data_IF_390086370937
#
_entry.id   IF_390086370937
#
_cell.length_a   1.000
_cell.length_b   1.000
_cell.length_c   1.000
_cell.angle_alpha   90.00
_cell.angle_beta   90.00
_cell.angle_gamma   90.00
#
_symmetry.space_group_name_H-M   'P 1'
#
loop_
_entity.id
_entity.type
_entity.pdbx_description
1 polymer ?
#
# COMPACT_ATOMS: atom_id res chain seq x y z
N UNK A 1 -13.59 33.33 -44.22
CA UNK A 1 -13.87 31.81 -44.11
C UNK A 1 -13.03 31.06 -42.96
N UNK A 2 -13.07 30.25 -41.72
CA UNK A 2 -13.07 30.13 -40.66
C UNK A 2 -11.81 28.75 -40.56
N UNK A 3 -10.80 29.51 -40.74
CA UNK A 3 -9.59 27.61 -41.22
C UNK A 3 -9.84 26.97 -39.79
N UNK A 4 -10.26 25.92 -39.90
CA UNK A 4 -10.82 24.85 -38.80
C UNK A 4 -8.87 24.16 -38.82
N UNK A 5 -8.32 24.59 -38.24
CA UNK A 5 -6.90 24.03 -37.43
C UNK A 5 -7.21 22.67 -36.75
N UNK A 6 -7.15 21.36 -37.59
CA UNK A 6 -7.60 19.99 -37.00
C UNK A 6 -6.27 19.59 -35.99
N UNK A 7 -5.54 19.86 -35.13
CA UNK A 7 -4.53 19.75 -34.28
C UNK A 7 -4.02 18.03 -34.28
N UNK A 8 -2.91 18.19 -35.60
CA UNK A 8 -2.36 16.59 -35.62
C UNK A 8 -2.89 15.90 -34.38
N UNK A 9 -3.77 14.97 -34.44
CA UNK A 9 -3.53 14.11 -33.30
C UNK A 9 -1.89 13.59 -32.72
N UNK A 10 -1.46 13.69 -32.03
CA UNK A 10 -0.20 13.44 -31.19
C UNK A 10 -0.15 12.04 -31.20
N UNK A 11 1.02 11.29 -32.02
CA UNK A 11 1.60 9.98 -32.61
C UNK A 11 1.75 9.19 -30.70
N UNK A 12 1.64 8.29 -30.63
CA UNK A 12 1.90 7.70 -29.12
C UNK A 12 3.06 6.59 -29.69
N UNK A 13 4.01 7.13 -29.15
CA UNK A 13 5.14 6.68 -28.93
C UNK A 13 4.82 5.08 -28.37
N UNK A 14 5.97 3.83 -28.94
CA UNK A 14 5.72 2.45 -27.75
C UNK A 14 5.42 2.86 -26.09
N UNK A 15 6.48 3.53 -25.73
CA UNK A 15 7.10 4.03 -24.39
C UNK A 15 5.43 4.46 -23.77
N UNK A 16 4.73 5.27 -24.11
CA UNK A 16 3.59 6.03 -24.00
C UNK A 16 2.52 4.70 -23.89
N UNK A 17 2.32 4.18 -24.88
CA UNK A 17 1.50 2.83 -24.90
C UNK A 17 1.55 2.43 -23.36
N UNK A 18 2.59 1.83 -22.85
CA UNK A 18 3.45 0.64 -22.06
C UNK A 18 2.67 1.52 -20.63
N UNK A 19 3.17 2.35 -20.57
CA UNK A 19 2.76 3.25 -19.51
C UNK A 19 1.52 3.59 -19.33
N UNK A 20 0.52 3.83 -20.12
CA UNK A 20 -0.40 4.39 -20.30
C UNK A 20 -1.36 2.94 -19.56
N UNK A 21 -1.16 1.81 -20.36
CA UNK A 21 -2.03 0.55 -20.49
C UNK A 21 -1.48 0.26 -18.42
N UNK A 22 -0.26 0.38 -18.66
CA UNK A 22 0.24 -0.18 -16.71
C UNK A 22 -0.42 0.59 -16.05
N UNK A 23 -0.73 2.18 -16.30
CA UNK A 23 -1.80 2.83 -15.35
C UNK A 23 -3.10 2.44 -15.31
N UNK A 24 -3.60 1.89 -16.43
CA UNK A 24 -5.07 1.60 -16.47
C UNK A 24 -4.95 0.23 -15.94
N UNK A 25 -4.64 -0.74 -16.05
CA UNK A 25 -4.46 -1.96 -15.51
C UNK A 25 -4.49 -2.23 -13.84
N UNK A 26 -3.25 -1.12 -13.65
CA UNK A 26 -3.14 -0.61 -12.11
C UNK A 26 -4.38 0.04 -11.31
N UNK A 27 -5.13 1.18 -12.48
CA UNK A 27 -6.08 1.88 -11.74
C UNK A 27 -7.62 0.58 -11.58
N UNK A 28 -7.72 -0.98 -12.89
CA UNK A 28 -8.33 -1.23 -12.59
C UNK A 28 -8.24 -2.54 -11.57
N UNK A 29 -7.34 -2.68 -11.44
CA UNK A 29 -6.86 -3.47 -10.47
C UNK A 29 -7.15 -2.88 -8.75
N UNK A 30 -7.23 -1.96 -8.69
CA UNK A 30 -7.45 -1.41 -7.24
C UNK A 30 -8.92 -0.75 -7.46
N UNK A 31 -9.48 -0.72 -8.16
CA UNK A 31 -11.40 -0.82 -8.26
C UNK A 31 -11.72 -2.25 -7.84
N UNK A 32 -11.12 -3.62 -8.57
CA UNK A 32 -11.43 -4.55 -8.55
C UNK A 32 -11.17 -5.20 -6.74
N UNK A 33 -10.30 -4.70 -6.36
CA UNK A 33 -9.79 -4.90 -4.54
C UNK A 33 -10.90 -4.27 -3.97
N UNK A 34 -11.21 -2.82 -4.41
CA UNK A 34 -12.58 -2.45 -3.31
C UNK A 34 -13.74 -2.77 -3.89
N UNK A 35 -14.22 -3.15 -4.87
CA UNK A 35 -15.37 -4.04 -5.02
C UNK A 35 -15.13 -5.61 -4.85
N UNK A 36 -14.58 -6.22 -4.47
CA UNK A 36 -14.33 -7.08 -3.75
C UNK A 36 -14.32 -7.29 -2.06
N UNK A 37 -13.53 -5.91 -1.76
CA UNK A 37 -13.91 -5.78 -0.21
C UNK A 37 -15.17 -5.46 0.07
N UNK A 38 -15.96 -4.76 -0.69
CA UNK A 38 -17.12 -3.86 -0.79
C UNK A 38 -18.55 -5.27 -0.73
N UNK A 39 -17.86 -6.03 -1.13
CA UNK A 39 -18.91 -7.47 -1.87
C UNK A 39 -18.46 -8.49 -0.85
N UNK A 40 -17.61 -8.85 0.45
CA UNK A 40 -17.05 -9.51 1.35
C UNK A 40 -16.50 -10.70 0.23
N UNK A 41 -16.12 -10.66 -0.84
CA UNK A 41 -15.50 -11.53 -2.10
C UNK A 41 -14.54 -12.48 -1.14
N UNK A 42 -14.39 -13.76 -1.18
CA UNK A 42 -13.01 -14.51 -0.74
C UNK A 42 -13.24 -14.82 1.08
N UNK A 43 -14.27 -14.15 1.61
CA UNK A 43 -14.61 -14.28 2.92
C UNK A 43 -16.02 -15.82 3.60
N UNK A 44 -15.18 -16.43 4.39
CA UNK A 44 -16.11 -17.68 4.79
C UNK A 44 -17.69 -17.10 5.08
N UNK A 45 -18.66 -17.81 5.22
CA UNK A 45 -19.73 -17.45 5.23
C UNK A 45 -20.04 -17.69 6.79
N UNK A 46 -20.69 -16.12 7.15
CA UNK A 46 -20.85 -15.57 8.23
C UNK A 46 -19.50 -14.49 9.27
N UNK A 47 -18.81 -14.46 8.36
CA UNK A 47 -17.39 -13.70 9.19
C UNK A 47 -16.71 -12.90 8.50
N UNK A 48 -16.83 -11.92 8.83
CA UNK A 48 -16.60 -10.27 8.41
C UNK A 48 -15.00 -9.95 8.96
N UNK A 49 -13.97 -10.95 8.12
CA UNK A 49 -12.67 -10.72 7.98
C UNK A 49 -12.33 -9.09 7.32
N UNK A 50 -12.18 -8.05 8.41
CA UNK A 50 -11.21 -7.22 7.42
C UNK A 50 -10.04 -7.49 6.84
N UNK A 51 -9.81 -6.63 5.52
CA UNK A 51 -8.15 -6.93 5.05
C UNK A 51 -6.76 -6.92 5.92
N UNK A 52 -6.34 -8.07 6.18
CA UNK A 52 -4.92 -8.26 6.88
C UNK A 52 -5.36 -9.54 8.32
N UNK A 53 -6.48 -9.50 8.43
CA UNK A 53 -6.74 -10.75 8.98
C UNK A 53 -6.31 -11.98 8.59
N UNK A 54 -5.24 -12.36 7.73
CA UNK A 54 -4.48 -13.28 7.97
C UNK A 54 -4.43 -14.34 8.97
N UNK A 55 -4.10 -13.61 10.16
CA UNK A 55 -4.08 -14.53 11.08
C UNK A 55 -4.86 -14.71 11.88
N UNK A 56 -5.53 -15.56 12.52
CA UNK A 56 -6.36 -16.37 13.04
C UNK A 56 -6.89 -15.38 14.48
N UNK A 57 -6.56 -14.31 14.39
CA UNK A 57 -6.76 -13.45 15.34
C UNK A 57 -8.06 -12.35 15.54
N UNK A 58 -9.15 -13.22 15.03
CA UNK A 58 -10.53 -13.10 14.66
C UNK A 58 -11.30 -14.34 15.34
N UNK A 59 -11.24 -15.27 15.40
CA UNK A 59 -11.59 -15.89 16.40
C UNK A 59 -11.61 -15.84 17.75
N UNK A 60 -12.80 -15.82 18.20
CA UNK A 60 -13.34 -15.31 19.76
C UNK A 60 -12.26 -16.67 20.26
N UNK A 61 -11.30 -16.00 21.15
CA UNK A 61 -10.37 -16.60 22.27
C UNK A 61 -9.05 -17.27 21.49
N UNK A 62 -8.65 -17.25 19.88
CA UNK A 62 -7.74 -17.37 19.39
C UNK A 62 -6.62 -17.29 20.08
N UNK A 63 -6.16 -16.23 21.03
CA UNK A 63 -5.20 -15.73 21.83
C UNK A 63 -4.53 -17.19 22.61
N UNK A 64 -5.66 -17.91 22.91
CA UNK A 64 -5.27 -19.07 23.99
C UNK A 64 -4.26 -20.32 22.95
N UNK A 65 -4.62 -20.21 21.84
CA UNK A 65 -4.30 -21.15 21.06
C UNK A 65 -2.55 -20.89 20.38
N UNK A 66 -2.79 -19.53 19.68
CA UNK A 66 -1.24 -19.23 19.26
C UNK A 66 -0.86 -18.01 20.00
N UNK A 67 -1.31 -17.20 21.25
CA UNK A 67 -0.70 -16.38 22.28
C UNK A 67 -0.28 -17.23 23.55
N UNK A 68 -0.02 -18.14 23.73
CA UNK A 68 0.18 -18.79 25.07
C UNK A 68 1.33 -18.33 26.30
N UNK A 69 2.41 -17.88 25.57
CA UNK A 69 3.50 -17.77 25.69
C UNK A 69 3.50 -16.38 24.71
N UNK A 70 2.57 -15.29 24.51
CA UNK A 70 2.80 -14.17 24.23
C UNK A 70 4.04 -13.31 24.31
N UNK A 71 4.95 -12.83 23.25
CA UNK A 71 6.06 -11.34 24.09
C UNK A 71 4.80 -10.33 24.47
N UNK A 72 5.09 -10.80 26.08
CA UNK A 72 4.38 -8.55 26.54
C UNK A 72 5.74 -8.39 26.25
N UNK A 73 5.76 -6.98 25.20
CA UNK A 73 6.72 -5.81 24.97
C UNK A 73 6.73 -5.54 26.35
N UNK A 74 7.55 -5.24 27.15
CA UNK A 74 7.97 -4.50 28.09
C UNK A 74 7.76 -2.80 27.77
N UNK A 75 8.46 -2.57 26.97
CA UNK A 75 7.96 -1.00 25.88
C UNK A 75 6.70 -0.71 25.10
N UNK A 76 6.68 0.80 25.87
CA UNK A 76 5.28 1.10 25.25
C UNK A 76 5.14 1.24 23.86
N UNK A 77 4.01 0.89 23.01
CA UNK A 77 4.14 0.70 21.76
C UNK A 77 4.20 2.58 21.44
N UNK A 78 3.85 3.74 21.86
CA UNK A 78 4.11 4.76 21.44
C UNK A 78 5.56 5.33 21.47
N UNK A 79 6.49 4.66 22.24
CA UNK A 79 8.14 4.55 22.44
C UNK A 79 8.36 4.11 21.09
N UNK A 80 8.32 3.33 20.48
CA UNK A 80 8.60 2.45 19.77
C UNK A 80 7.99 2.99 18.16
N UNK A 81 7.37 4.13 18.35
CA UNK A 81 6.43 4.66 16.98
C UNK A 81 7.50 5.68 17.14
N UNK A 82 7.83 6.36 18.25
CA UNK A 82 8.96 7.67 18.55
C UNK A 82 9.87 6.91 17.84
N UNK A 83 10.49 6.13 18.12
CA UNK A 83 12.01 5.74 17.83
C UNK A 83 11.90 5.42 16.48
N UNK A 84 10.80 4.75 15.65
CA UNK A 84 11.01 4.42 14.12
C UNK A 84 10.68 6.00 13.19
N UNK A 85 9.61 6.77 14.08
CA UNK A 85 9.73 7.94 13.06
C UNK A 85 11.59 8.93 13.46
N UNK A 86 11.85 8.93 14.95
CA UNK A 86 13.06 9.70 14.86
C UNK A 86 14.14 8.93 14.23
N UNK A 87 14.02 7.57 13.94
CA UNK A 87 15.21 6.49 12.83
C UNK A 87 14.91 7.25 11.67
N UNK A 88 13.65 6.80 10.66
CA UNK A 88 13.71 7.71 9.36
C UNK A 88 14.26 9.02 9.24
N UNK A 89 14.09 9.70 10.45
CA UNK A 89 14.83 11.26 10.17
C UNK A 89 16.10 11.34 10.33
N UNK A 90 16.71 11.05 10.87
CA UNK A 90 18.41 10.05 11.29
C UNK A 90 18.37 9.71 9.77
N UNK A 91 17.63 9.01 8.85
CA UNK A 91 18.17 8.09 8.23
C UNK A 91 18.23 9.04 6.42
N UNK A 92 17.11 9.62 6.87
CA UNK A 92 16.61 11.13 5.62
C UNK A 92 18.01 11.73 5.46
N UNK A 93 18.36 12.56 6.99
CA UNK A 93 19.16 13.38 7.28
C UNK A 93 20.66 12.85 6.38
N UNK A 94 20.94 11.46 6.56
CA UNK A 94 22.23 10.87 6.47
C UNK A 94 22.32 10.84 5.03
N UNK A 95 21.30 10.24 4.03
CA UNK A 95 21.43 10.14 2.57
C UNK A 95 21.17 11.57 2.25
N UNK A 96 20.68 12.70 2.83
CA UNK A 96 20.85 14.06 2.43
C UNK A 96 22.22 14.28 2.27
N UNK A 97 23.00 14.18 3.39
CA UNK A 97 24.04 14.31 3.38
C UNK A 97 25.14 13.55 2.59
N UNK A 98 25.48 12.71 2.46
CA UNK A 98 25.81 11.49 1.45
C UNK A 98 25.74 11.77 0.29
N UNK A 99 24.17 12.47 -0.57
CA UNK A 99 24.03 13.01 -1.50
C UNK A 99 24.88 14.35 -2.04
N UNK A 100 24.80 15.01 -0.78
CA UNK A 100 25.83 16.12 -0.68
C UNK A 100 26.86 15.89 -1.35
N UNK A 101 27.96 15.29 -0.52
CA UNK A 101 29.56 14.44 -0.68
C UNK A 101 29.82 13.97 -1.63
N UNK A 102 28.96 12.76 -2.12
CA UNK A 102 29.22 11.92 -3.39
C UNK A 102 28.97 12.71 -4.61
N UNK A 103 28.07 13.80 -4.41
CA UNK A 103 28.27 14.68 -5.95
C UNK A 103 29.11 15.16 -6.28
#
# INVERSE_FOLDING_TARGET
MKENSSKPARAWTPMRIVCTAGVLIFIAALILAVYMMANNMGQAPGIDFGPGQYYYTDIPGWQKYFLPDHYDNPVPLSVLLILFFAWGFLMYRLWAYLDRKLK
#
